data_IF_750744157656
#
_entry.id   IF_750744157656
#
_cell.length_a   1.000
_cell.length_b   1.000
_cell.length_c   1.000
_cell.angle_alpha   90.00
_cell.angle_beta   90.00
_cell.angle_gamma   90.00
#
_symmetry.space_group_name_H-M   'P 1'
#
loop_
_entity.id
_entity.type
_entity.pdbx_description
1 polymer ?
#
# COMPACT_ATOMS: atom_id res chain seq x y z
N UNK A 1 4.09 -21.71 8.02
CA UNK A 1 4.99 -21.28 6.70
C UNK A 1 6.16 -21.32 7.41
N UNK A 2 7.07 -21.43 6.49
CA UNK A 2 8.88 -21.46 6.32
C UNK A 2 9.41 -20.00 7.16
N UNK A 3 10.19 -19.66 7.41
CA UNK A 3 11.25 -18.28 7.45
C UNK A 3 11.46 -17.99 6.41
N UNK A 4 11.54 -18.92 5.46
CA UNK A 4 12.10 -19.02 3.39
C UNK A 4 10.82 -18.17 2.84
N UNK A 5 9.53 -18.56 3.66
CA UNK A 5 8.79 -18.30 2.73
C UNK A 5 8.00 -17.23 2.90
N UNK A 6 8.34 -16.64 4.39
CA UNK A 6 7.71 -15.22 5.30
C UNK A 6 8.81 -14.27 4.89
N UNK A 7 10.50 -14.61 4.52
CA UNK A 7 11.06 -13.58 4.11
C UNK A 7 10.63 -13.17 2.51
N UNK A 8 10.55 -13.95 1.74
CA UNK A 8 9.95 -14.51 0.37
C UNK A 8 8.81 -12.87 0.70
N UNK A 9 7.55 -13.66 0.98
CA UNK A 9 6.35 -12.66 1.44
C UNK A 9 6.53 -11.63 2.10
N UNK A 10 7.20 -11.22 2.22
CA UNK A 10 7.96 -9.56 3.24
C UNK A 10 8.34 -8.94 1.81
N UNK A 11 9.48 -9.31 1.54
CA UNK A 11 10.50 -8.98 0.65
C UNK A 11 9.23 -8.56 -1.13
N UNK A 12 8.23 -9.38 -1.42
CA UNK A 12 7.39 -9.43 -2.20
C UNK A 12 6.55 -8.17 -2.42
N UNK A 13 6.36 -8.44 -0.73
CA UNK A 13 5.12 -7.30 0.00
C UNK A 13 5.82 -5.84 -0.51
N UNK A 14 6.79 -5.73 0.33
CA UNK A 14 8.21 -4.41 0.28
C UNK A 14 7.77 -3.82 -0.98
N UNK A 15 8.41 -4.60 -2.19
CA UNK A 15 8.66 -4.60 -3.51
C UNK A 15 7.35 -3.88 -3.93
N UNK A 16 6.17 -4.89 -4.02
CA UNK A 16 4.43 -3.82 -4.18
C UNK A 16 4.03 -2.63 -3.86
N UNK A 17 4.37 -2.60 -2.62
CA UNK A 17 4.47 -1.04 -1.92
C UNK A 17 4.98 -0.34 -2.61
N UNK A 18 6.32 -0.36 -3.12
CA UNK A 18 7.35 0.30 -3.62
C UNK A 18 6.33 0.71 -5.42
N UNK A 19 6.17 -0.21 -5.80
CA UNK A 19 5.81 -0.20 -7.05
C UNK A 19 4.12 0.41 -6.97
N UNK A 20 3.52 -0.04 -5.83
CA UNK A 20 2.54 0.92 -5.77
C UNK A 20 2.46 2.37 -5.54
N UNK A 21 3.68 3.29 -4.57
CA UNK A 21 4.50 4.60 -4.77
C UNK A 21 4.60 4.95 -6.05
N UNK A 22 5.25 4.18 -7.16
CA UNK A 22 6.00 4.62 -7.70
C UNK A 22 4.64 5.02 -8.99
N UNK A 23 3.59 3.88 -9.37
CA UNK A 23 2.14 4.12 -9.37
C UNK A 23 1.57 5.18 -9.24
N UNK A 24 1.69 5.60 -7.84
CA UNK A 24 0.79 6.71 -7.70
C UNK A 24 1.10 8.27 -7.57
N UNK A 25 2.11 8.18 -7.95
CA UNK A 25 3.36 9.46 -8.35
C UNK A 25 3.02 9.42 -9.99
N UNK A 26 3.69 8.42 -10.83
CA UNK A 26 3.65 7.76 -12.42
C UNK A 26 1.98 8.68 -12.87
N UNK A 27 0.77 8.17 -12.27
CA UNK A 27 -0.55 8.59 -12.29
C UNK A 27 -1.28 9.75 -12.05
N UNK A 28 -0.54 10.40 -11.10
CA UNK A 28 -0.44 12.01 -10.54
C UNK A 28 -1.07 12.52 -12.44
N UNK A 29 -0.16 12.58 -12.89
CA UNK A 29 0.03 13.82 -14.05
C UNK A 29 -1.54 13.43 -15.15
N UNK A 30 -2.09 12.46 -14.96
CA UNK A 30 -3.22 11.40 -15.69
C UNK A 30 -4.25 11.81 -15.13
N UNK A 31 -4.37 11.68 -13.79
CA UNK A 31 -5.54 11.97 -12.73
C UNK A 31 -5.92 14.14 -13.05
N UNK A 32 -4.95 14.53 -13.26
CA UNK A 32 -4.89 16.02 -13.20
C UNK A 32 -5.46 16.43 -14.50
N UNK A 33 -4.98 15.55 -15.45
CA UNK A 33 -6.02 15.62 -16.63
C UNK A 33 -7.14 15.25 -16.48
N UNK A 34 -7.30 14.18 -16.01
CA UNK A 34 -8.85 13.50 -16.37
C UNK A 34 -9.63 14.56 -15.29
N UNK A 35 -9.58 14.86 -14.30
CA UNK A 35 -9.79 16.00 -13.61
C UNK A 35 -10.64 17.37 -14.78
N UNK A 36 -9.40 17.92 -15.49
CA UNK A 36 -9.67 19.10 -16.16
C UNK A 36 -10.76 18.91 -17.20
N UNK A 37 -10.69 17.25 -17.52
CA UNK A 37 -11.44 17.14 -18.92
C UNK A 37 -13.00 16.67 -18.22
N UNK A 38 -13.07 16.00 -17.06
CA UNK A 38 -14.68 16.03 -16.32
C UNK A 38 -15.29 16.97 -15.47
N UNK A 39 -14.33 18.50 -14.96
CA UNK A 39 -15.39 18.93 -13.74
C UNK A 39 -14.81 20.68 -14.11
N UNK A 40 -16.37 21.51 -14.25
CA UNK A 40 -16.31 22.68 -14.53
C UNK A 40 -15.04 23.28 -13.93
N UNK A 41 -14.68 24.67 -14.40
CA UNK A 41 -13.42 25.51 -14.19
C UNK A 41 -13.20 25.69 -12.84
N UNK A 42 -14.28 26.31 -12.34
CA UNK A 42 -14.48 26.67 -10.96
C UNK A 42 -14.17 25.58 -9.64
N UNK A 43 -14.42 24.61 -10.21
CA UNK A 43 -14.17 23.11 -9.27
C UNK A 43 -13.05 23.14 -9.30
N UNK A 44 -12.16 23.31 -10.51
CA UNK A 44 -10.84 22.64 -10.33
C UNK A 44 -9.87 23.15 -9.59
N UNK A 45 -9.66 24.81 -9.05
CA UNK A 45 -9.11 25.20 -8.52
C UNK A 45 -8.86 25.17 -7.54
N UNK A 46 -10.12 24.53 -6.62
CA UNK A 46 -10.54 23.78 -5.02
C UNK A 46 -10.25 22.51 -5.09
N UNK A 47 -10.16 21.67 -6.24
CA UNK A 47 -10.42 19.93 -6.40
C UNK A 47 -8.69 19.57 -6.48
N UNK A 48 -8.13 20.17 -7.39
CA UNK A 48 -6.64 20.16 -7.85
C UNK A 48 -5.57 20.09 -6.66
N UNK A 49 -5.13 21.22 -6.25
CA UNK A 49 -4.45 21.19 -4.96
C UNK A 49 -4.42 20.29 -4.05
N UNK A 50 -5.66 19.68 -3.44
CA UNK A 50 -5.70 18.76 -2.25
C UNK A 50 -5.42 17.26 -3.21
N UNK A 51 -6.09 16.89 -4.46
CA UNK A 51 -5.40 15.76 -5.39
C UNK A 51 -4.40 15.72 -5.17
N UNK A 52 -3.37 17.08 -5.88
CA UNK A 52 -1.95 16.74 -6.00
C UNK A 52 -1.43 16.52 -4.82
N UNK A 53 -1.67 17.52 -3.70
CA UNK A 53 -0.70 16.94 -2.16
C UNK A 53 -1.05 15.67 -1.77
N UNK A 54 -2.27 15.12 -1.94
CA UNK A 54 -2.48 13.68 -1.69
C UNK A 54 -1.81 12.67 -2.04
N UNK A 55 -1.74 12.90 -3.78
CA UNK A 55 -1.01 11.68 -4.42
C UNK A 55 0.64 11.80 -4.47
N UNK A 56 1.53 12.84 -4.17
CA UNK A 56 2.69 13.23 -4.01
C UNK A 56 3.03 12.49 -2.74
N UNK A 57 1.99 12.94 -1.39
CA UNK A 57 2.64 12.59 -0.20
C UNK A 57 2.37 11.38 -0.10
N UNK A 58 1.24 10.48 -0.35
CA UNK A 58 0.82 9.41 -0.13
C UNK A 58 2.15 8.32 -0.97
N UNK A 59 2.55 8.79 -2.14
CA UNK A 59 3.28 8.45 -2.85
C UNK A 59 4.81 8.05 -3.04
N UNK A 60 5.44 9.14 -1.93
CA UNK A 60 7.04 9.75 -1.64
C UNK A 60 6.88 8.57 -0.64
N UNK A 61 5.80 8.54 0.61
CA UNK A 61 5.62 7.61 1.68
C UNK A 61 5.53 6.37 1.58
N UNK A 62 4.77 5.91 0.33
CA UNK A 62 4.86 4.52 0.71
C UNK A 62 6.31 3.50 -0.14
N UNK A 63 7.25 4.72 -1.31
CA UNK A 63 8.55 3.99 -0.95
C UNK A 63 9.01 3.33 -0.03
N UNK A 64 9.58 4.81 1.10
CA UNK A 64 10.22 4.24 2.17
C UNK A 64 9.83 3.18 2.92
N UNK A 65 8.47 2.88 3.02
CA UNK A 65 7.47 1.88 3.64
C UNK A 65 7.98 0.36 3.23
N UNK A 66 7.93 0.82 1.80
CA UNK A 66 8.25 -0.52 1.09
C UNK A 66 9.30 -0.88 1.26
N UNK A 67 10.79 -0.26 1.30
CA UNK A 67 11.86 -0.31 1.82
C UNK A 67 11.87 -0.70 2.74
N UNK A 68 11.97 -0.36 4.24
CA UNK A 68 11.81 -0.42 5.00
C UNK A 68 11.32 -2.22 5.27
N UNK A 69 9.70 -2.40 4.74
CA UNK A 69 9.65 -3.65 4.84
C UNK A 69 10.34 -4.94 4.46
N UNK A 70 10.94 -5.04 2.83
CA UNK A 70 11.81 -5.26 2.17
C UNK A 70 13.38 -5.53 2.92
N UNK A 71 13.09 -4.85 3.86
CA UNK A 71 14.79 -4.78 4.90
C UNK A 71 14.75 -4.97 6.18
N UNK A 72 13.41 -5.12 6.68
CA UNK A 72 12.68 -5.68 8.14
C UNK A 72 13.24 -7.24 7.78
N UNK A 73 12.59 -7.90 6.38
CA UNK A 73 12.35 -9.15 6.08
C UNK A 73 13.06 -9.79 6.87
N UNK A 74 14.34 -10.39 6.79
CA UNK A 74 15.50 -10.82 6.85
C UNK A 74 15.18 -11.14 8.71
N UNK A 75 15.21 -10.21 9.48
CA UNK A 75 14.74 -10.02 10.38
C UNK A 75 13.86 -10.38 11.70
N UNK A 76 14.16 -11.21 12.74
CA UNK A 76 13.45 -11.52 13.58
C UNK A 76 13.02 -10.86 15.09
N UNK A 77 14.25 -9.73 14.80
CA UNK A 77 13.93 -8.40 15.97
C UNK A 77 12.84 -7.71 16.73
N UNK A 78 12.21 -7.68 17.99
CA UNK A 78 11.23 -7.29 18.19
C UNK A 78 10.93 -6.03 17.25
N UNK A 79 12.23 -4.76 16.85
CA UNK A 79 11.76 -4.12 16.13
C UNK A 79 11.31 -4.24 14.67
N UNK A 80 11.96 -4.80 13.87
CA UNK A 80 11.24 -5.78 12.82
C UNK A 80 9.56 -6.31 12.59
N UNK A 81 9.50 -7.18 13.52
CA UNK A 81 8.07 -7.33 13.74
C UNK A 81 7.37 -6.54 13.94
N UNK A 82 7.57 -5.40 15.28
CA UNK A 82 6.48 -4.30 15.52
C UNK A 82 6.42 -3.50 14.60
N UNK A 83 7.22 -3.03 13.59
CA UNK A 83 7.24 -2.04 12.31
C UNK A 83 6.41 -3.24 11.30
N UNK A 84 6.67 -4.05 10.92
CA UNK A 84 6.19 -5.12 9.93
C UNK A 84 4.74 -5.37 10.38
N UNK A 85 4.36 -5.44 11.43
CA UNK A 85 2.84 -5.62 12.26
C UNK A 85 2.04 -3.83 12.14
N UNK A 86 2.62 -2.93 12.38
CA UNK A 86 2.00 -1.85 11.84
C UNK A 86 1.76 -1.40 10.60
N UNK A 87 2.86 -1.57 10.02
CA UNK A 87 2.55 -1.23 8.76
C UNK A 87 1.27 -2.48 7.82
N UNK A 88 1.23 -3.72 8.21
CA UNK A 88 0.57 -4.58 7.41
C UNK A 88 -0.65 -3.98 8.39
N UNK A 89 -0.91 -4.08 9.08
CA UNK A 89 -2.53 -3.67 9.88
C UNK A 89 -2.39 -2.12 9.15
N UNK A 90 -2.03 -1.52 8.92
CA UNK A 90 -2.05 0.44 8.20
C UNK A 90 -2.47 -0.01 7.33
N UNK A 91 -1.95 -0.97 6.02
CA UNK A 91 -2.19 -1.39 4.74
C UNK A 91 -3.29 -2.07 4.55
N UNK A 92 -3.64 -2.86 5.41
CA UNK A 92 -5.04 -3.89 5.50
C UNK A 92 -6.25 -3.32 5.79
N UNK A 93 -5.97 -1.80 6.18
CA UNK A 93 -7.17 -1.09 6.27
C UNK A 93 -7.66 -0.45 4.77
N UNK A 94 -6.60 -0.70 3.74
CA UNK A 94 -7.02 0.42 2.62
C UNK A 94 -8.12 -0.27 1.73
N UNK A 95 -8.26 -1.57 1.79
CA UNK A 95 -9.19 -2.13 0.63
C UNK A 95 -10.35 -1.84 1.38
N UNK A 96 -11.10 -2.26 2.77
CA UNK A 96 -12.05 -1.68 2.94
C UNK A 96 -12.74 -0.62 3.11
N UNK A 97 -11.66 0.47 3.29
CA UNK A 97 -11.57 1.75 3.31
C UNK A 97 -12.33 2.30 1.94
N UNK A 98 -11.28 2.20 0.84
CA UNK A 98 -11.60 2.29 -0.96
C UNK A 98 -12.97 1.65 -1.00
N UNK A 99 -13.23 0.71 -0.49
CA UNK A 99 -14.86 -0.08 -1.02
C UNK A 99 -15.49 0.76 -0.05
N UNK A 100 -15.86 0.92 1.24
CA UNK A 100 -16.44 1.87 1.90
C UNK A 100 -17.05 2.80 1.51
N UNK A 101 -15.32 4.16 0.80
CA UNK A 101 -15.60 5.36 0.73
C UNK A 101 -15.95 5.38 -0.71
N UNK A 102 -15.44 4.84 -1.55
CA UNK A 102 -15.35 5.16 -3.01
C UNK A 102 -16.67 4.62 -3.28
N UNK A 103 -17.08 3.43 -3.07
CA UNK A 103 -17.78 2.60 -3.82
C UNK A 103 -17.77 2.44 -5.06
N UNK A 104 -18.38 0.93 -5.80
CA UNK A 104 -17.96 0.36 -6.92
C UNK A 104 -17.93 1.34 -8.40
N UNK A 105 -18.56 2.17 -8.59
CA UNK A 105 -18.30 3.03 -9.82
C UNK A 105 -17.34 3.50 -9.84
N UNK A 106 -16.20 4.10 -9.72
CA UNK A 106 -14.93 4.50 -9.85
C UNK A 106 -13.63 3.31 -10.35
N UNK A 107 -14.35 1.99 -10.62
CA UNK A 107 -13.19 1.23 -11.08
C UNK A 107 -13.36 1.01 -12.30
N UNK A 108 -13.97 1.59 -13.22
CA UNK A 108 -13.50 1.62 -14.76
C UNK A 108 -12.47 1.85 -15.27
N UNK A 109 -11.84 2.69 -14.53
CA UNK A 109 -9.71 3.46 -15.05
C UNK A 109 -9.25 2.09 -14.39
N UNK A 110 -8.02 1.46 -15.50
CA UNK A 110 -7.14 0.56 -15.73
C UNK A 110 -6.22 0.78 -14.93
N UNK A 111 -5.78 2.38 -14.29
CA UNK A 111 -4.93 2.45 -13.22
C UNK A 111 -5.38 2.04 -12.19
N UNK A 112 -6.74 2.02 -11.75
CA UNK A 112 -7.40 2.29 -10.47
C UNK A 112 -7.33 0.46 -10.07
N UNK A 113 -8.36 -0.09 -11.14
CA UNK A 113 -7.54 -1.50 -10.76
C UNK A 113 -6.77 -2.38 -10.52
N UNK A 114 -5.66 -2.00 -11.18
CA UNK A 114 -4.54 -2.22 -10.90
C UNK A 114 -3.88 -1.77 -9.56
N UNK A 115 -4.40 -0.44 -9.05
CA UNK A 115 -4.08 -0.34 -7.72
C UNK A 115 -4.14 -0.89 -6.89
N UNK A 116 -5.59 -1.14 -6.96
CA UNK A 116 -6.97 -1.85 -5.81
C UNK A 116 -5.89 -3.26 -6.42
N UNK A 117 -5.29 -3.89 -7.12
CA UNK A 117 -4.94 -4.98 -7.00
C UNK A 117 -3.88 -5.43 -6.61
N UNK A 118 -2.56 -4.62 -6.57
CA UNK A 118 -1.90 -4.54 -5.87
C UNK A 118 -1.60 -4.43 -4.21
N UNK A 119 -2.61 -3.60 -4.16
CA UNK A 119 -3.05 -3.37 -2.39
C UNK A 119 -3.79 -4.04 -2.31
N UNK A 120 -4.66 -4.65 -2.65
CA UNK A 120 -5.60 -6.15 -2.22
C UNK A 120 -4.50 -7.33 -1.93
N UNK A 121 -3.60 -7.56 -2.90
CA UNK A 121 -2.54 -8.84 -2.93
C UNK A 121 -1.49 -8.51 -1.78
N UNK A 122 -0.93 -6.78 -1.62
CA UNK A 122 0.20 -6.60 -0.64
C UNK A 122 -0.40 -6.99 0.78
N UNK A 123 -1.59 -6.41 1.23
CA UNK A 123 -2.10 -6.48 2.40
C UNK A 123 -2.37 -7.65 3.11
N UNK A 124 -3.30 -8.86 1.89
CA UNK A 124 -3.10 -9.62 2.44
C UNK A 124 -1.96 -10.93 2.79
N UNK A 125 -1.00 -10.66 1.94
CA UNK A 125 0.56 -11.24 2.14
C UNK A 125 1.31 -10.70 3.02
N UNK A 126 1.04 -9.01 2.78
CA UNK A 126 1.59 -8.46 4.49
C UNK A 126 0.89 -9.19 5.63
N UNK A 127 -0.42 -9.43 5.54
CA UNK A 127 -1.16 -9.80 7.22
C UNK A 127 -0.97 -11.54 7.37
N UNK A 128 -0.75 -11.66 6.37
CA UNK A 128 -0.58 -13.38 6.64
C UNK A 128 1.14 -13.41 7.06
N UNK A 129 2.04 -13.03 6.65
CA UNK A 129 3.66 -12.71 6.68
C UNK A 129 3.64 -12.31 8.61
N UNK A 130 2.99 -11.31 8.46
CA UNK A 130 3.31 -10.23 9.79
C UNK A 130 3.03 -11.16 10.88
N UNK A 131 1.73 -11.76 10.88
CA UNK A 131 0.76 -12.42 12.23
C UNK A 131 1.24 -14.28 12.08
N UNK A 132 1.51 -14.50 10.92
CA UNK A 132 1.57 -16.28 11.29
C UNK A 132 2.35 -16.55 12.08
N UNK A 133 2.17 -17.33 12.95
CA UNK A 133 2.72 -18.01 13.97
C UNK A 133 3.96 -18.85 13.52
N UNK A 134 5.18 -17.91 14.06
CA UNK A 134 6.50 -18.84 14.04
C UNK A 134 6.66 -20.15 15.23
N UNK A 135 6.93 -21.07 14.85
CA UNK A 135 7.17 -22.40 15.37
C UNK A 135 8.49 -22.12 16.64
N UNK A 136 8.41 -20.72 16.99
CA UNK A 136 9.37 -20.79 18.11
C UNK A 136 8.91 -20.18 19.13
N UNK A 137 7.21 -19.51 19.38
CA UNK A 137 6.84 -19.22 20.18
C UNK A 137 6.38 -19.56 21.28
N UNK A 138 6.79 -20.79 21.65
CA UNK A 138 6.21 -21.84 23.12
C UNK A 138 7.10 -22.10 23.99
N UNK A 139 8.16 -21.47 23.81
CA UNK A 139 9.86 -21.63 25.02
C UNK A 139 10.32 -20.17 25.26
N UNK A 140 9.71 -19.55 26.30
CA UNK A 140 10.66 -18.70 26.50
C UNK A 140 9.72 -17.60 26.69
N UNK A 141 8.75 -17.36 27.33
CA UNK A 141 8.16 -16.20 28.39
C UNK A 141 9.14 -16.52 30.00
#
# INVERSE_FOLDING_TARGET
MTVRVRVLLLRTSGILLCALGVLHLAVTPFIAQMLTDAARPAALDWLRPPMLLNHIVVGVLLLPLGVLITYAAPHSTSWARVTTRVVASAIATLPPTLVWVMGTHYFGALPFQLATAIVCVGSVTLLAAAFWPSASGDLRE
#
